data_IF_212086938260
#
_entry.id   IF_212086938260
#
_cell.length_a   1.000
_cell.length_b   1.000
_cell.length_c   1.000
_cell.angle_alpha   90.00
_cell.angle_beta   90.00
_cell.angle_gamma   90.00
#
_symmetry.space_group_name_H-M   'P 1'
#
loop_
_entity.id
_entity.type
_entity.pdbx_description
1 polymer ?
#
# COMPACT_ATOMS: atom_id res chain seq x y z
N UNK A 1 5.40 17.06 5.90
CA UNK A 1 6.67 17.45 5.30
C UNK A 1 7.70 16.40 5.67
N UNK A 2 7.92 15.90 6.66
CA UNK A 2 9.02 15.04 7.46
C UNK A 2 8.41 13.61 7.04
N UNK A 3 7.47 13.42 7.07
CA UNK A 3 7.18 11.74 6.38
C UNK A 3 7.60 11.67 4.86
N UNK A 4 7.26 12.58 4.09
CA UNK A 4 7.75 12.21 2.60
C UNK A 4 9.14 12.10 2.76
N UNK A 5 9.73 12.82 3.82
CA UNK A 5 11.47 12.89 3.65
C UNK A 5 11.78 11.42 3.79
N UNK A 6 11.10 10.78 5.12
CA UNK A 6 11.69 9.71 5.34
C UNK A 6 11.16 8.63 4.79
N UNK A 7 10.08 8.26 3.80
CA UNK A 7 9.64 7.14 2.83
C UNK A 7 10.51 7.92 1.65
N UNK A 8 10.94 8.76 1.02
CA UNK A 8 11.98 8.99 -0.01
C UNK A 8 13.42 8.48 0.11
N UNK A 9 13.40 9.06 1.38
CA UNK A 9 15.23 8.24 2.02
C UNK A 9 14.82 6.61 2.20
N UNK A 10 13.76 5.83 2.69
CA UNK A 10 13.84 4.73 2.48
C UNK A 10 13.88 3.88 0.92
N UNK A 11 12.83 4.87 0.54
CA UNK A 11 13.31 4.09 -0.90
C UNK A 11 14.45 4.73 -1.65
N UNK A 12 15.59 5.90 -1.45
CA UNK A 12 16.86 5.87 -1.61
C UNK A 12 17.81 4.49 -1.08
N UNK A 13 17.81 4.37 0.25
CA UNK A 13 18.34 3.30 0.62
C UNK A 13 17.52 1.50 0.16
N UNK A 14 16.63 1.63 0.13
CA UNK A 14 16.10 0.28 -0.62
C UNK A 14 16.73 -0.19 -1.86
N UNK A 15 16.97 1.29 -3.01
CA UNK A 15 17.28 1.06 -4.20
C UNK A 15 18.50 1.68 -4.85
N UNK A 16 19.20 2.03 -3.89
CA UNK A 16 20.43 2.61 -4.08
C UNK A 16 20.62 3.99 -5.02
N UNK A 17 19.52 4.52 -5.26
CA UNK A 17 19.49 5.59 -5.83
C UNK A 17 19.72 6.71 -4.84
N UNK A 18 20.21 7.84 -4.90
CA UNK A 18 20.50 8.96 -4.74
C UNK A 18 19.44 10.02 -4.70
N UNK A 19 18.36 10.17 -3.67
CA UNK A 19 17.37 11.16 -4.28
C UNK A 19 17.86 12.90 -4.16
N UNK A 20 18.30 13.68 -5.11
CA UNK A 20 18.67 14.80 -5.45
C UNK A 20 17.35 15.75 -5.25
N UNK A 21 17.70 16.21 -3.93
CA UNK A 21 16.18 17.19 -3.39
C UNK A 21 16.34 18.24 -3.96
N UNK A 22 17.22 19.06 -4.55
CA UNK A 22 17.12 20.34 -5.34
C UNK A 22 16.91 19.83 -7.01
N UNK A 23 16.59 18.84 -7.16
CA UNK A 23 16.09 18.94 -8.83
C UNK A 23 14.74 17.45 -8.28
N UNK A 24 14.29 17.26 -7.23
CA UNK A 24 13.24 17.01 -6.71
C UNK A 24 12.53 18.03 -6.49
N UNK A 25 12.05 18.55 -6.91
CA UNK A 25 11.29 20.16 -7.04
C UNK A 25 9.74 19.25 -7.55
N UNK A 26 9.20 18.82 -6.36
CA UNK A 26 7.68 18.02 -5.74
C UNK A 26 7.27 19.97 -6.48
N UNK A 27 7.04 19.69 -7.73
CA UNK A 27 5.30 20.52 -7.88
C UNK A 27 4.27 19.36 -7.56
N UNK A 28 4.24 20.30 -6.66
CA UNK A 28 2.68 19.38 -5.97
C UNK A 28 1.52 19.51 -7.32
N UNK A 29 1.06 18.46 -7.45
CA UNK A 29 -0.34 18.65 -7.83
C UNK A 29 -0.89 19.83 -6.33
N UNK A 30 -1.02 21.21 -6.81
CA UNK A 30 -0.96 22.12 -5.98
C UNK A 30 -2.53 21.91 -5.39
N UNK A 31 -2.37 21.55 -4.24
CA UNK A 31 -3.75 21.57 -3.33
C UNK A 31 -3.23 21.97 -2.31
N UNK A 32 -3.17 23.26 -2.30
CA UNK A 32 -3.18 23.97 -0.59
C UNK A 32 -4.05 23.63 0.10
N UNK A 33 -3.85 23.34 1.53
CA UNK A 33 -4.65 23.38 2.68
C UNK A 33 -5.89 21.92 2.50
N UNK A 34 -5.84 20.62 1.71
CA UNK A 34 -6.54 19.72 1.44
C UNK A 34 -6.17 18.84 2.96
N UNK A 35 -6.75 18.95 3.79
CA UNK A 35 -7.19 18.12 5.23
C UNK A 35 -7.73 17.01 4.30
N UNK A 36 -7.54 15.89 4.39
CA UNK A 36 -7.72 14.25 3.67
C UNK A 36 -8.88 13.72 4.01
N UNK A 37 -9.26 14.61 5.85
CA UNK A 37 -10.20 14.82 6.06
C UNK A 37 -11.45 15.71 5.88
N UNK A 38 -11.30 16.59 5.02
CA UNK A 38 -12.12 17.50 4.68
C UNK A 38 -12.41 17.48 3.60
N UNK A 39 -11.50 17.05 2.80
CA UNK A 39 -12.29 15.85 1.21
C UNK A 39 -13.20 14.88 1.40
N UNK A 40 -12.68 14.23 2.49
CA UNK A 40 -13.92 13.03 3.09
C UNK A 40 -14.46 13.49 3.35
N UNK A 41 -14.96 14.66 4.21
CA UNK A 41 -16.37 14.91 4.84
C UNK A 41 -17.30 15.37 3.93
N UNK A 42 -17.56 15.53 2.69
CA UNK A 42 -18.16 16.03 2.23
C UNK A 42 -18.85 14.57 0.60
N UNK A 43 -18.29 13.46 1.32
CA UNK A 43 -19.04 12.11 1.16
C UNK A 43 -19.79 11.61 1.89
N UNK A 44 -21.20 11.39 1.74
CA UNK A 44 -21.98 11.03 2.49
C UNK A 44 -21.90 9.86 3.24
N UNK A 45 -20.84 9.60 4.63
CA UNK A 45 -20.90 8.53 5.12
C UNK A 45 -19.39 9.02 5.52
N UNK A 46 -19.25 9.06 7.20
CA UNK A 46 -17.77 9.33 7.58
C UNK A 46 -16.69 7.81 7.44
N UNK A 47 -16.61 7.42 6.65
CA UNK A 47 -15.89 6.65 6.26
C UNK A 47 -13.86 6.96 6.20
N UNK A 48 -13.53 6.38 7.61
CA UNK A 48 -12.45 6.79 7.73
C UNK A 48 -11.10 6.61 6.73
N UNK A 49 -10.06 6.77 6.45
CA UNK A 49 -8.84 6.50 5.51
C UNK A 49 -8.24 5.14 6.62
N UNK A 50 -8.96 4.02 7.49
CA UNK A 50 -9.14 2.76 8.19
C UNK A 50 -9.95 1.81 6.98
N UNK A 51 -11.34 2.68 7.16
CA UNK A 51 -11.90 2.01 6.08
C UNK A 51 -12.01 2.10 4.74
N UNK A 52 -11.38 3.10 3.65
CA UNK A 52 -10.86 3.02 2.97
C UNK A 52 -9.64 1.89 2.58
N UNK A 53 -8.52 1.86 3.34
CA UNK A 53 -7.67 0.68 2.97
C UNK A 53 -7.35 -0.12 3.45
N UNK A 54 -8.61 -0.56 4.99
CA UNK A 54 -8.26 -1.82 5.05
C UNK A 54 -9.76 -2.37 5.24
N UNK A 55 -11.14 -1.79 5.86
CA UNK A 55 -11.85 -2.41 6.25
C UNK A 55 -13.35 -2.04 5.45
N UNK A 56 -13.15 -1.43 4.15
CA UNK A 56 -14.08 -1.72 3.22
C UNK A 56 -14.09 -2.70 2.97
N UNK A 57 -15.40 -3.60 2.57
CA UNK A 57 -15.58 -4.89 2.27
C UNK A 57 -14.48 -5.44 0.63
N UNK A 58 -15.07 -4.32 -0.20
CA UNK A 58 -13.71 -4.30 -1.79
C UNK A 58 -12.10 -4.60 -0.77
N UNK A 59 -11.62 -3.32 -0.37
CA UNK A 59 -10.22 -3.45 0.33
C UNK A 59 -10.04 -4.47 1.05
N UNK A 60 -10.70 -5.33 1.83
CA UNK A 60 -10.64 -6.61 2.77
C UNK A 60 -10.36 -7.93 1.92
N UNK A 61 -11.62 -7.89 0.84
CA UNK A 61 -11.16 -8.56 -0.05
C UNK A 61 -9.96 -8.93 -1.13
N UNK A 62 -9.66 -7.55 -1.26
CA UNK A 62 -8.45 -7.35 -2.23
C UNK A 62 -6.90 -8.01 -0.82
N UNK A 63 -6.89 -7.64 0.67
CA UNK A 63 -6.63 -7.94 1.51
C UNK A 63 -7.03 -9.80 1.32
N UNK A 64 -7.73 -10.15 1.35
CA UNK A 64 -7.49 -11.57 1.67
C UNK A 64 -7.09 -12.76 0.03
N UNK A 65 -7.36 -11.97 -0.68
CA UNK A 65 -6.76 -12.22 -1.85
C UNK A 65 -5.06 -12.32 -1.96
N UNK A 66 -4.39 -11.62 -1.35
CA UNK A 66 -3.19 -11.22 -1.22
C UNK A 66 -2.97 -12.08 -0.28
N UNK A 67 -3.60 -12.67 0.76
CA UNK A 67 -3.15 -13.33 1.90
C UNK A 67 -2.91 -14.92 1.34
N UNK A 68 -3.34 -15.57 0.30
CA UNK A 68 -3.54 -16.89 -0.57
C UNK A 68 -1.61 -16.52 -1.26
N UNK A 69 -0.83 -15.57 -1.26
CA UNK A 69 0.24 -15.49 -1.75
C UNK A 69 1.51 -16.09 -0.73
N UNK A 70 2.63 -16.67 -1.30
CA UNK A 70 3.62 -17.23 -0.27
C UNK A 70 4.22 -15.85 0.62
N UNK A 71 4.00 -16.37 1.49
CA UNK A 71 4.85 -15.72 2.85
C UNK A 71 3.74 -14.72 3.06
N UNK A 72 2.36 -14.80 3.49
CA UNK A 72 1.47 -13.63 3.27
C UNK A 72 0.35 -13.83 4.13
N UNK A 73 0.23 -15.43 4.27
CA UNK A 73 -0.72 -15.57 5.38
C UNK A 73 -1.02 -15.05 6.67
N UNK A 74 0.08 -14.38 7.17
CA UNK A 74 -0.31 -13.33 8.51
C UNK A 74 -1.34 -12.45 8.17
N UNK A 75 -1.72 -11.70 6.89
CA UNK A 75 -2.34 -10.92 6.50
C UNK A 75 -3.68 -11.15 7.32
N UNK A 76 -4.40 -12.31 7.15
CA UNK A 76 -5.30 -13.19 7.46
C UNK A 76 -6.16 -12.81 8.86
N UNK A 77 -4.48 -12.32 9.81
CA UNK A 77 -4.72 -13.00 11.31
C UNK A 77 -5.08 -11.31 11.27
N UNK A 78 -4.29 -10.00 10.76
CA UNK A 78 -3.70 -8.97 10.82
C UNK A 78 -5.36 -8.26 10.71
N UNK A 79 -6.08 -8.86 9.54
CA UNK A 79 -7.26 -8.53 9.13
C UNK A 79 -8.59 -8.83 10.34
N UNK A 80 -8.29 -9.94 11.29
CA UNK A 80 -8.82 -10.38 12.16
C UNK A 80 -8.68 -9.48 13.71
N UNK A 81 -7.38 -8.65 13.95
CA UNK A 81 -6.50 -7.83 14.74
C UNK A 81 -7.98 -6.22 14.64
N UNK A 82 -8.24 -6.02 16.39
CA UNK A 82 -9.11 -4.58 16.36
C UNK A 82 -7.88 -3.85 16.26
N UNK A 83 -7.96 -2.93 14.32
CA UNK A 83 -7.42 -2.05 14.56
C UNK A 83 -7.98 -1.13 14.13
N UNK A 84 -7.77 0.41 14.44
CA UNK A 84 -8.21 1.83 14.45
C UNK A 84 -7.72 2.55 13.45
N UNK A 85 -6.67 2.57 13.18
CA UNK A 85 -5.86 3.62 11.88
C UNK A 85 -5.02 2.11 11.18
N UNK A 86 -4.89 3.01 10.00
CA UNK A 86 -3.86 2.46 8.73
C UNK A 86 -2.48 2.14 9.10
N UNK A 87 -1.71 2.66 10.80
CA UNK A 87 -0.97 2.37 10.99
C UNK A 87 -0.90 1.37 12.29
N UNK A 88 -1.63 1.11 12.72
CA UNK A 88 -1.84 0.17 13.69
C UNK A 88 -2.31 -1.33 12.42
N UNK A 89 -3.08 -1.20 11.48
CA UNK A 89 -3.01 -2.45 10.50
C UNK A 89 -1.99 -2.84 10.30
N UNK A 90 -0.97 -1.72 9.54
CA UNK A 90 1.11 -1.97 9.09
C UNK A 90 1.53 -2.68 10.03
N UNK A 91 1.09 -2.17 11.35
CA UNK A 91 1.95 -3.04 12.72
C UNK A 91 1.49 -4.21 12.93
N UNK A 92 0.50 -4.42 13.12
CA UNK A 92 -0.33 -5.82 13.23
C UNK A 92 0.20 -6.87 12.25
N UNK A 93 0.10 -5.91 10.77
CA UNK A 93 0.98 -7.12 9.75
C UNK A 93 2.12 -7.24 9.79
N UNK A 94 3.07 -6.19 10.56
CA UNK A 94 4.15 -6.73 10.56
C UNK A 94 4.66 -7.75 11.64
N UNK A 95 3.54 -7.61 12.46
CA UNK A 95 4.00 -8.37 14.06
C UNK A 95 3.52 -9.57 13.49
N UNK A 96 2.53 -10.13 12.44
CA UNK A 96 2.29 -11.72 12.10
C UNK A 96 3.13 -12.07 11.01
N UNK A 97 4.26 -10.97 10.44
CA UNK A 97 5.25 -10.93 9.56
C UNK A 97 6.38 -11.92 9.64
N UNK A 98 7.46 -12.79 9.30
CA UNK A 98 8.34 -13.08 9.50
C UNK A 98 9.57 -12.08 9.48
N UNK A 99 10.01 -12.19 10.04
CA UNK A 99 11.32 -10.53 10.30
C UNK A 99 12.36 -10.79 8.89
N UNK A 100 12.85 -11.95 8.04
CA UNK A 100 13.27 -11.88 7.23
C UNK A 100 12.30 -11.48 5.88
N UNK A 101 10.95 -11.52 6.28
CA UNK A 101 10.02 -10.97 5.06
C UNK A 101 8.73 -9.51 5.34
N UNK A 102 9.51 -8.89 6.49
CA UNK A 102 9.14 -7.60 6.45
C UNK A 102 9.17 -6.45 6.32
N UNK A 103 10.46 -6.47 5.40
CA UNK A 103 10.72 -5.33 4.18
C UNK A 103 9.81 -5.54 2.96
N UNK A 104 9.80 -6.85 2.66
CA UNK A 104 8.80 -7.14 1.39
C UNK A 104 7.56 -7.03 1.61
N UNK A 105 7.09 -7.64 2.48
CA UNK A 105 5.40 -7.27 3.11
C UNK A 105 5.21 -5.75 3.10
N UNK A 106 6.16 -4.72 3.82
CA UNK A 106 5.69 -3.34 3.81
C UNK A 106 6.10 -2.54 2.43
N UNK A 107 6.78 -3.35 1.35
CA UNK A 107 6.50 -3.18 0.25
C UNK A 107 5.09 -3.36 -0.83
N UNK A 108 5.10 -4.77 -0.38
CA UNK A 108 3.50 -5.37 -0.90
C UNK A 108 2.30 -3.84 -0.04
N UNK A 109 2.11 -4.02 0.80
CA UNK A 109 1.40 -3.23 2.08
C UNK A 109 1.18 -1.64 1.06
N UNK A 110 2.86 -1.03 0.71
CA UNK A 110 2.64 0.22 0.05
C UNK A 110 1.82 0.03 -1.18
N UNK A 111 2.08 -1.26 -1.99
CA UNK A 111 1.71 -1.14 -3.45
C UNK A 111 -0.45 -1.28 -3.26
N UNK A 112 -0.27 -2.34 -2.44
CA UNK A 112 -2.24 -2.77 -2.45
C UNK A 112 -2.76 -1.55 -1.75
N UNK A 113 -2.06 -0.08 -1.10
CA UNK A 113 -2.78 0.89 -0.78
C UNK A 113 -2.93 1.78 -2.33
N UNK A 114 -1.91 1.99 -2.82
CA UNK A 114 -1.44 2.82 -3.71
C UNK A 114 -2.89 2.26 -4.70
N UNK A 115 -2.35 1.19 -5.02
CA UNK A 115 -3.22 0.62 -6.13
C UNK A 115 -4.93 0.70 -5.50
N UNK A 116 -5.29 0.43 -4.25
CA UNK A 116 -6.40 1.05 -3.49
C UNK A 116 -7.19 2.62 -3.94
N UNK A 117 -5.87 3.47 -3.93
CA UNK A 117 -6.01 4.85 -4.25
C UNK A 117 -6.63 5.05 -5.45
N UNK A 118 -5.43 4.61 -6.26
CA UNK A 118 -5.82 4.75 -7.45
C UNK A 118 -7.61 4.06 -8.08
N UNK A 119 -7.74 3.02 -8.05
CA UNK A 119 -8.87 2.76 -7.85
C UNK A 119 -9.89 3.52 -7.77
N UNK A 120 -10.25 4.03 -6.32
CA UNK A 120 -11.16 4.97 -5.70
C UNK A 120 -10.74 6.09 -6.79
N UNK A 121 -9.68 6.75 -7.55
CA UNK A 121 -9.46 7.81 -8.06
C UNK A 121 -10.61 7.39 -9.65
N UNK A 122 -9.89 6.59 -10.67
CA UNK A 122 -10.52 5.78 -11.28
C UNK A 122 -11.95 5.68 -11.48
N UNK A 123 -12.85 5.56 -10.42
CA UNK A 123 -14.35 5.36 -10.25
C UNK A 123 -14.71 6.33 -10.00
N UNK A 124 -14.20 7.78 -9.13
CA UNK A 124 -14.42 8.90 -9.09
C UNK A 124 -14.93 10.08 -10.17
N UNK A 125 -13.15 9.78 -10.77
CA UNK A 125 -13.28 10.91 -11.77
C UNK A 125 -13.13 10.68 -13.04
N UNK A 126 -13.16 9.05 -13.29
CA UNK A 126 -13.47 8.88 -15.12
C UNK A 126 -14.46 7.60 -14.93
N UNK A 127 -15.44 7.35 -13.82
CA UNK A 127 -16.87 6.35 -14.02
C UNK A 127 -15.98 4.95 -14.55
N UNK A 128 -14.77 4.33 -13.99
CA UNK A 128 -14.51 3.61 -14.47
C UNK A 128 -13.82 2.41 -13.45
N UNK A 129 -14.68 1.13 -13.03
CA UNK A 129 -14.48 0.34 -12.33
C UNK A 129 -13.60 -0.89 -12.67
N UNK A 130 -12.78 -1.09 -12.04
CA UNK A 130 -12.03 -2.40 -12.74
C UNK A 130 -12.29 -3.31 -11.65
N UNK A 131 -12.66 -5.04 -11.86
CA UNK A 131 -12.67 -5.96 -11.08
C UNK A 131 -11.54 -6.58 -10.37
N UNK A 132 -12.20 -6.87 -9.42
CA UNK A 132 -10.93 -7.07 -8.35
C UNK A 132 -10.07 -8.46 -8.35
N UNK A 133 -10.37 -9.13 -9.28
CA UNK A 133 -9.62 -9.91 -9.75
C UNK A 133 -8.08 -9.45 -11.20
N UNK A 134 -8.81 -8.14 -11.76
CA UNK A 134 -8.14 -7.59 -12.63
C UNK A 134 -6.20 -6.87 -11.65
N UNK A 135 -7.24 -6.07 -10.36
CA UNK A 135 -6.84 -5.02 -9.51
C UNK A 135 -5.76 -6.49 -8.80
N UNK A 136 -5.98 -7.58 -8.41
CA UNK A 136 -5.32 -8.30 -7.73
C UNK A 136 -4.03 -8.72 -8.82
N UNK A 137 -4.36 -8.93 -10.12
CA UNK A 137 -3.11 -9.41 -11.51
C UNK A 137 -2.52 -7.82 -11.76
N UNK A 138 -3.06 -6.96 -11.77
CA UNK A 138 -1.97 -5.75 -12.04
C UNK A 138 -1.27 -5.72 -10.38
N UNK A 139 -1.37 -5.92 -9.02
CA UNK A 139 -0.21 -5.86 -7.81
C UNK A 139 0.50 -7.06 -8.20
N UNK A 140 -0.30 -8.14 -8.06
CA UNK A 140 0.98 -8.97 -8.81
C UNK A 140 1.97 -8.59 -10.16
N UNK A 141 1.55 -8.18 -11.12
CA UNK A 141 2.59 -8.24 -11.97
C UNK A 141 3.36 -6.73 -11.88
N UNK A 142 2.99 -5.58 -10.85
CA UNK A 142 3.64 -5.22 -10.07
C UNK A 142 4.57 -5.57 -9.19
N UNK A 143 4.01 -6.15 -8.29
CA UNK A 143 5.20 -6.65 -7.39
C UNK A 143 6.17 -7.89 -7.90
N UNK A 144 6.01 -8.59 -9.16
CA UNK A 144 6.77 -9.06 -9.90
C UNK A 144 7.95 -8.20 -10.74
N UNK A 145 7.61 -7.37 -11.23
CA UNK A 145 8.45 -5.82 -12.09
C UNK A 145 9.44 -5.87 -10.82
N UNK A 146 8.64 -5.16 -9.90
CA UNK A 146 9.58 -5.05 -9.22
C UNK A 146 10.81 -5.63 -8.14
N UNK A 147 10.43 -6.93 -8.24
CA UNK A 147 11.58 -7.95 -7.66
C UNK A 147 12.48 -8.53 -9.23
N UNK A 148 12.12 -7.83 -10.12
CA UNK A 148 12.98 -8.22 -11.51
C UNK A 148 13.67 -6.98 -11.44
N UNK A 149 13.30 -6.02 -11.23
CA UNK A 149 13.83 -4.75 -10.94
C UNK A 149 14.82 -4.28 -10.05
N UNK A 150 14.80 -5.66 -9.23
CA UNK A 150 15.90 -5.45 -8.28
C UNK A 150 15.52 -5.36 -6.56
N UNK A 151 14.20 -5.22 -6.63
CA UNK A 151 13.27 -4.92 -5.23
C UNK A 151 14.09 -6.80 -4.41
N UNK A 152 14.76 -6.49 -4.04
CA UNK A 152 15.33 -8.13 -3.42
C UNK A 152 14.48 -8.38 -2.39
N UNK A 153 13.81 -7.64 -1.12
CA UNK A 153 12.86 -8.17 -0.93
C UNK A 153 11.47 -8.26 -1.15
N UNK A 154 11.27 -8.24 -2.09
CA UNK A 154 9.79 -8.71 -2.32
C UNK A 154 10.06 -9.67 -3.12
N UNK A 155 11.60 -9.81 -3.87
CA UNK A 155 11.97 -11.32 -4.49
C UNK A 155 11.91 -12.12 -3.37
N UNK A 156 12.47 -11.79 -2.37
CA UNK A 156 12.84 -13.10 -1.05
C UNK A 156 10.77 -12.59 -0.32
N UNK A 157 10.04 -12.39 -0.36
CA UNK A 157 8.65 -12.49 0.26
C UNK A 157 8.10 -13.11 -0.84
N UNK A 158 8.36 -13.05 -1.72
CA UNK A 158 7.46 -14.01 -2.83
C UNK A 158 7.91 -15.31 -3.75
N UNK A 159 9.15 -15.67 -3.18
CA UNK A 159 9.26 -16.79 -3.96
C UNK A 159 11.06 -17.37 -2.90
N UNK A 160 11.67 -16.79 -1.51
CA UNK A 160 12.02 -17.79 -0.78
C UNK A 160 11.33 -17.75 0.64
N UNK A 161 11.51 -18.85 1.09
CA UNK A 161 10.75 -19.64 2.29
C UNK A 161 11.39 -18.66 3.08
N UNK A 162 10.37 -18.58 4.59
CA UNK A 162 10.58 -17.83 5.98
C UNK A 162 12.31 -18.75 6.61
#
# INVERSE_FOLDING_TARGET
>A
MQLLLLILEEFGLATGLRININKCEVTGIHCDDIDLADVLANFAGTRTTHHLFVACTFTTRLWLEAALWPNCQGVAASLQSVTVSVSDFRESLMLETDTGHRHGMSSLFILICSSVWRERNERIFRDKETSLCQIINFIRDEAQAWAFAGAKALRRLLWEPP
#
